data_IF_640840687395
#
_entry.id   IF_640840687395
#
_cell.length_a   1.000
_cell.length_b   1.000
_cell.length_c   1.000
_cell.angle_alpha   90.00
_cell.angle_beta   90.00
_cell.angle_gamma   90.00
#
_symmetry.space_group_name_H-M   'P 1'
#
loop_
_entity.id
_entity.type
_entity.pdbx_description
1 polymer ?
#
# COMPACT_ATOMS: atom_id res chain seq x y z
N UNK A 1 14.09 -20.08 7.27
CA UNK A 1 13.13 -18.84 6.62
C UNK A 1 14.57 -18.24 5.75
N UNK A 2 14.05 -17.91 4.67
CA UNK A 2 15.34 -16.46 4.41
C UNK A 2 15.20 -15.46 5.04
N UNK A 3 16.36 -14.43 5.23
CA UNK A 3 16.08 -13.39 6.10
C UNK A 3 16.67 -13.02 4.69
N UNK A 4 15.02 -11.83 4.27
CA UNK A 4 15.46 -10.95 3.24
C UNK A 4 15.95 -9.63 4.68
N UNK A 5 16.99 -9.17 3.84
CA UNK A 5 17.45 -7.26 4.91
C UNK A 5 16.90 -6.47 4.21
N UNK A 6 15.41 -6.02 4.72
CA UNK A 6 14.49 -4.63 4.21
C UNK A 6 14.89 -3.46 4.82
N UNK A 7 16.31 -3.28 5.41
CA UNK A 7 16.43 -2.01 5.75
C UNK A 7 16.51 -0.92 5.18
N UNK A 8 16.84 -1.27 4.23
CA UNK A 8 17.11 -0.26 3.08
C UNK A 8 15.68 -0.14 2.00
N UNK A 9 14.70 -0.93 2.11
CA UNK A 9 13.61 -0.67 1.54
C UNK A 9 12.62 0.23 2.40
N UNK A 10 11.95 0.95 1.30
CA UNK A 10 11.06 2.27 1.57
C UNK A 10 9.85 1.78 1.64
N UNK A 11 8.80 2.36 2.44
CA UNK A 11 7.18 2.08 1.94
C UNK A 11 6.48 3.71 2.38
N UNK A 12 5.26 3.62 1.75
CA UNK A 12 4.31 4.54 1.71
C UNK A 12 2.73 3.69 2.24
N UNK A 13 2.63 4.49 3.55
CA UNK A 13 1.23 3.82 3.97
C UNK A 13 0.58 5.00 3.62
N UNK A 14 -1.20 4.68 2.63
CA UNK A 14 -1.81 5.58 2.73
C UNK A 14 -3.37 4.85 3.10
N UNK A 15 -3.64 5.39 4.27
CA UNK A 15 -4.81 4.50 4.65
C UNK A 15 -5.73 5.95 5.66
N UNK A 16 -6.92 6.30 6.03
CA UNK A 16 -7.37 7.48 6.82
C UNK A 16 -7.54 7.21 8.21
N UNK A 17 -7.48 5.94 8.51
CA UNK A 17 -7.70 5.74 10.20
C UNK A 17 -6.53 5.92 10.85
N UNK A 18 -6.18 6.88 11.71
CA UNK A 18 -4.89 6.90 12.83
C UNK A 18 -4.41 5.74 12.97
N UNK A 19 -5.15 5.03 13.77
CA UNK A 19 -4.77 3.68 14.45
C UNK A 19 -4.39 2.27 13.67
N UNK A 20 -5.33 2.49 12.01
CA UNK A 20 -5.00 1.27 11.08
C UNK A 20 -3.47 2.27 10.82
N UNK A 21 -3.46 3.15 10.59
CA UNK A 21 -2.14 3.91 10.03
C UNK A 21 -0.84 3.64 11.25
N UNK A 22 -0.69 3.65 11.72
CA UNK A 22 -0.21 3.11 12.80
C UNK A 22 0.42 1.77 13.25
N UNK A 23 -0.98 0.97 13.11
CA UNK A 23 -0.91 -0.13 13.23
C UNK A 23 0.33 -0.67 11.99
N UNK A 24 -0.06 -0.76 10.55
CA UNK A 24 0.70 -1.01 9.40
C UNK A 24 2.44 -0.73 9.65
N UNK A 25 2.18 0.65 10.30
CA UNK A 25 3.85 1.11 10.24
C UNK A 25 4.50 0.12 10.85
N UNK A 26 3.86 0.20 12.58
CA UNK A 26 4.11 -1.06 13.47
C UNK A 26 4.63 -2.56 12.77
N UNK A 27 3.97 -3.16 11.80
CA UNK A 27 4.05 -4.28 11.68
C UNK A 27 5.31 -3.92 10.18
N UNK A 28 5.33 -3.06 9.52
CA UNK A 28 6.64 -3.04 8.01
C UNK A 28 7.71 -2.97 9.29
N UNK A 29 7.74 -1.76 10.40
CA UNK A 29 9.05 -1.73 11.39
C UNK A 29 9.29 -2.85 11.77
N UNK A 30 8.58 -3.52 12.02
CA UNK A 30 8.54 -5.32 12.39
C UNK A 30 9.31 -5.91 11.83
N UNK A 31 9.00 -6.02 10.62
CA UNK A 31 9.34 -6.65 9.34
C UNK A 31 10.45 -6.43 8.70
N UNK A 32 11.47 -4.56 9.78
CA UNK A 32 12.62 -4.72 9.36
C UNK A 32 12.80 -3.32 8.22
N UNK A 33 11.57 -2.62 7.74
CA UNK A 33 11.57 -1.74 6.94
C UNK A 33 12.11 -0.32 8.26
N UNK A 34 12.42 0.51 7.75
CA UNK A 34 13.83 1.88 8.63
C UNK A 34 12.81 2.97 8.10
N UNK A 35 12.42 2.58 6.90
CA UNK A 35 12.07 4.04 6.15
C UNK A 35 10.42 3.49 5.68
N UNK A 36 9.63 4.33 6.58
CA UNK A 36 7.86 4.04 6.55
C UNK A 36 7.55 5.51 6.93
N UNK A 37 6.93 6.30 5.55
CA UNK A 37 6.06 7.35 5.44
C UNK A 37 4.77 6.79 5.17
N UNK A 38 3.61 7.92 5.94
CA UNK A 38 2.27 7.41 6.25
C UNK A 38 1.21 8.79 5.63
N UNK A 39 0.72 8.65 5.08
CA UNK A 39 -0.39 10.22 4.37
C UNK A 39 -1.83 9.74 5.06
N UNK A 40 -2.97 10.85 5.27
CA UNK A 40 -4.44 10.09 5.59
C UNK A 40 -5.20 10.97 4.60
N UNK A 41 -5.03 10.78 3.09
CA UNK A 41 -5.44 11.18 2.39
C UNK A 41 -4.74 10.43 0.81
N UNK A 42 -5.73 10.18 -0.16
CA UNK A 42 -4.90 9.41 -1.61
C UNK A 42 -4.47 10.58 -2.46
N UNK A 43 -4.87 11.80 -2.01
CA UNK A 43 -4.77 12.72 -2.80
C UNK A 43 -2.73 13.03 -2.36
N UNK A 44 -2.90 13.50 -1.16
CA UNK A 44 -1.65 13.15 -0.60
C UNK A 44 -0.96 12.11 -0.79
N UNK A 45 -1.26 11.18 -0.74
CA UNK A 45 -1.02 9.55 -1.46
C UNK A 45 -0.24 10.00 -2.69
N UNK A 46 -0.72 11.06 -3.95
CA UNK A 46 -0.33 10.72 -4.64
C UNK A 46 1.11 11.87 -5.03
N UNK A 47 0.99 12.68 -3.88
CA UNK A 47 2.25 13.77 -3.42
C UNK A 47 3.11 13.24 -3.42
N UNK A 48 3.00 12.58 -1.61
CA UNK A 48 4.12 11.66 -0.89
C UNK A 48 4.93 10.58 -2.10
N UNK A 49 4.05 9.74 -2.80
CA UNK A 49 4.89 8.59 -3.40
C UNK A 49 5.67 9.58 -4.45
N UNK A 50 5.21 10.84 -5.73
CA UNK A 50 5.91 11.32 -6.61
C UNK A 50 7.50 11.79 -5.81
N UNK A 51 6.90 12.50 -4.52
CA UNK A 51 8.44 13.00 -3.73
C UNK A 51 9.44 12.26 -3.44
N UNK A 52 8.91 10.96 -2.83
CA UNK A 52 9.84 9.88 -1.61
C UNK A 52 10.25 9.03 -2.85
N UNK A 53 9.58 8.57 -3.78
CA UNK A 53 9.96 7.25 -4.64
C UNK A 53 9.70 6.17 -4.02
N UNK A 54 8.96 5.48 -3.17
CA UNK A 54 9.17 4.03 -2.14
C UNK A 54 9.16 3.14 -2.89
N UNK A 55 9.86 2.41 -2.14
CA UNK A 55 9.88 1.10 -3.10
C UNK A 55 8.80 0.02 -3.09
N UNK A 56 7.81 0.84 -2.11
CA UNK A 56 6.56 -0.43 -1.70
C UNK A 56 5.49 0.69 -1.70
N UNK A 57 4.30 0.60 -1.88
CA UNK A 57 2.67 1.42 -1.73
C UNK A 57 1.76 0.26 -1.20
N UNK A 58 1.31 1.00 0.42
CA UNK A 58 0.31 0.29 0.55
C UNK A 58 -1.40 0.98 0.84
N UNK A 59 -2.50 1.11 0.32
CA UNK A 59 -3.39 1.46 0.13
C UNK A 59 -4.23 1.16 0.29
N UNK A 60 -5.20 1.72 1.32
CA UNK A 60 -6.46 1.44 1.95
C UNK A 60 -7.72 1.73 0.81
N UNK A 61 -8.33 0.68 0.32
CA UNK A 61 -9.69 0.86 -0.31
C UNK A 61 -10.58 0.53 0.73
N UNK A 62 -11.70 0.98 0.69
CA UNK A 62 -13.00 1.48 1.77
C UNK A 62 -13.89 2.34 0.55
N UNK A 63 -15.04 2.22 1.13
CA UNK A 63 -16.27 3.15 0.43
C UNK A 63 -16.19 4.34 0.17
N UNK A 64 -15.40 5.00 1.13
CA UNK A 64 -15.06 6.23 1.55
C UNK A 64 -13.60 6.47 1.66
N UNK A 65 -12.57 6.13 0.96
CA UNK A 65 -11.29 6.39 0.90
C UNK A 65 -10.80 5.90 -0.76
N UNK A 66 -10.30 7.10 -1.85
CA UNK A 66 -10.44 5.98 -2.68
C UNK A 66 -9.12 5.29 -3.54
N UNK A 67 -8.84 3.87 -2.89
CA UNK A 67 -7.64 3.78 -2.71
C UNK A 67 -7.03 3.37 -4.65
N UNK A 68 -8.20 3.00 -5.50
CA UNK A 68 -8.37 2.24 -6.44
C UNK A 68 -7.70 3.56 -7.46
N UNK A 69 -8.48 4.82 -7.13
CA UNK A 69 -8.31 6.37 -8.10
C UNK A 69 -6.95 6.56 -7.84
N UNK A 70 -6.41 6.30 -6.70
CA UNK A 70 -5.09 6.20 -6.17
C UNK A 70 -3.90 5.27 -7.04
N UNK A 71 -4.39 4.37 -7.07
CA UNK A 71 -4.05 2.87 -8.13
C UNK A 71 -4.16 3.26 -8.99
N UNK A 72 -5.17 3.78 -9.68
CA UNK A 72 -5.00 4.06 -11.40
C UNK A 72 -4.13 5.27 -11.68
N UNK A 73 -4.36 5.96 -10.89
CA UNK A 73 -3.43 7.69 -10.95
C UNK A 73 -1.85 7.61 -10.81
N UNK A 74 -1.45 6.31 -10.39
CA UNK A 74 0.35 5.78 -10.14
C UNK A 74 0.74 5.04 -11.52
N UNK A 75 -0.57 4.51 -12.01
CA UNK A 75 -0.14 3.67 -12.98
C UNK A 75 -0.37 4.30 -14.46
N UNK A 76 -0.67 5.75 -14.26
CA UNK A 76 -1.32 6.35 -15.98
C UNK A 76 -0.99 7.88 -15.66
N UNK A 77 -0.79 8.27 -14.89
CA UNK A 77 -0.40 9.64 -14.84
C UNK A 77 0.84 10.15 -15.35
N UNK A 78 1.03 11.04 -15.88
CA UNK A 78 2.42 11.16 -16.47
C UNK A 78 3.29 11.86 -15.54
N UNK A 79 2.71 12.18 -14.59
CA UNK A 79 3.40 12.82 -13.62
C UNK A 79 4.31 11.72 -12.35
N UNK A 80 3.18 10.45 -12.69
CA UNK A 80 3.78 9.24 -12.18
C UNK A 80 5.40 9.11 -11.72
N UNK A 81 6.24 8.91 -10.91
CA UNK A 81 7.42 8.69 -10.55
C UNK A 81 7.68 7.70 -11.26
N UNK A 82 6.98 6.21 -11.04
CA UNK A 82 7.26 5.20 -10.95
C UNK A 82 5.64 4.53 -11.20
N UNK A 83 5.57 4.10 -12.73
CA UNK A 83 4.08 3.31 -12.58
C UNK A 83 4.34 2.05 -12.40
N UNK A 84 5.42 1.52 -12.01
CA UNK A 84 5.45 0.11 -11.92
C UNK A 84 5.90 -0.21 -10.48
N UNK A 85 6.05 0.64 -9.23
CA UNK A 85 5.37 0.62 -7.87
C UNK A 85 5.15 -0.48 -7.55
N UNK A 86 5.31 -1.61 -6.61
CA UNK A 86 4.73 -2.70 -6.23
C UNK A 86 3.65 -1.81 -5.31
N UNK A 87 2.13 -2.27 -5.39
CA UNK A 87 0.83 -1.68 -4.62
C UNK A 87 0.43 -2.71 -4.46
N UNK A 88 0.11 -2.83 -2.60
CA UNK A 88 -0.72 -3.66 -2.29
C UNK A 88 -1.87 -2.67 -1.54
N UNK A 89 -3.00 -3.70 -2.18
CA UNK A 89 -4.24 -2.91 -1.82
C UNK A 89 -4.77 -3.50 -0.25
N UNK A 90 -5.43 -2.99 0.67
CA UNK A 90 -5.49 -3.06 1.84
C UNK A 90 -7.17 -2.83 2.34
N UNK A 91 -7.70 -3.71 2.44
CA UNK A 91 -9.20 -3.67 2.80
C UNK A 91 -9.96 -4.40 3.60
N UNK A 92 -11.33 -4.05 3.73
CA UNK A 92 -11.92 -4.49 4.73
C UNK A 92 -13.14 -5.56 3.77
N UNK A 93 -12.90 -5.38 2.38
CA UNK A 93 -14.24 -5.69 1.36
C UNK A 93 -13.15 -7.52 0.71
N UNK A 94 -14.19 -8.54 0.74
CA UNK A 94 -13.27 -9.53 -0.03
C UNK A 94 -14.31 -10.27 -1.03
N UNK A 95 -15.11 -9.31 -0.82
CA UNK A 95 -15.79 -9.86 -2.58
C UNK A 95 -15.25 -9.83 -3.77
N UNK A 96 -15.52 -10.91 -4.46
CA UNK A 96 -14.51 -11.29 -6.08
C UNK A 96 -14.06 -9.80 -7.05
N UNK A 97 -15.81 -9.69 -7.19
CA UNK A 97 -15.87 -8.08 -7.96
C UNK A 97 -14.66 -7.08 -7.62
N UNK A 98 -14.60 -6.74 -6.53
CA UNK A 98 -13.90 -5.88 -6.12
C UNK A 98 -11.95 -6.44 -6.24
N UNK A 99 -12.02 -7.49 -5.97
CA UNK A 99 -10.75 -8.24 -5.97
C UNK A 99 -9.86 -7.95 -7.38
N UNK A 100 -11.33 -8.36 -8.61
CA UNK A 100 -11.26 -8.11 -10.10
C UNK A 100 -10.98 -6.91 -10.86
N UNK A 101 -11.58 -5.77 -10.14
CA UNK A 101 -11.30 -4.53 -10.37
C UNK A 101 -10.32 -4.34 -9.92
N UNK A 102 -9.82 -4.11 -8.77
CA UNK A 102 -8.46 -3.71 -8.20
C UNK A 102 -7.24 -4.49 -8.93
N UNK A 103 -7.46 -5.86 -9.16
CA UNK A 103 -6.72 -6.56 -10.05
C UNK A 103 -6.27 -6.16 -11.82
N UNK A 104 -7.40 -5.60 -12.14
CA UNK A 104 -7.18 -4.65 -14.04
C UNK A 104 -6.50 -3.73 -13.28
N UNK A 105 -7.40 -2.99 -11.99
CA UNK A 105 -6.22 -1.55 -12.15
C UNK A 105 -5.05 -1.70 -12.09
N UNK A 106 -3.93 -2.91 -12.19
CA UNK A 106 -2.62 -3.27 -11.86
C UNK A 106 -2.01 -3.27 -10.49
N UNK A 107 -3.04 -3.62 -9.44
CA UNK A 107 -2.57 -3.69 -8.13
C UNK A 107 -1.25 -4.90 -8.12
N UNK A 108 -0.26 -5.36 -7.42
CA UNK A 108 0.70 -6.34 -6.88
C UNK A 108 -0.06 -7.38 -6.28
N UNK A 109 -0.60 -6.85 -5.01
CA UNK A 109 -1.43 -7.99 -4.32
C UNK A 109 -2.47 -7.45 -3.17
N UNK A 110 -3.35 -8.19 -2.97
CA UNK A 110 -4.20 -7.36 -1.94
C UNK A 110 -4.19 -8.00 -0.59
N UNK A 111 -4.39 -7.03 0.59
CA UNK A 111 -4.74 -7.54 1.57
C UNK A 111 -6.06 -7.63 2.26
N UNK A 112 -6.85 -8.64 2.41
CA UNK A 112 -8.07 -8.49 3.40
C UNK A 112 -7.50 -8.21 4.95
N UNK A 113 -8.49 -7.58 5.70
CA UNK A 113 -8.52 -7.13 6.56
C UNK A 113 -9.37 -8.28 7.44
N UNK A 114 -8.86 -8.32 8.91
CA UNK A 114 -8.08 -7.70 9.77
C UNK A 114 -6.75 -8.51 9.09
N UNK A 115 -5.31 -7.30 9.30
CA UNK A 115 -4.31 -7.39 9.27
C UNK A 115 -3.54 -7.97 9.86
N UNK A 116 -2.77 -9.12 10.34
CA UNK A 116 -1.54 -9.34 11.21
C UNK A 116 -0.20 -9.77 10.63
N UNK A 117 0.60 -9.48 10.80
CA UNK A 117 2.36 -9.75 10.69
C UNK A 117 2.51 -10.23 9.66
N UNK A 118 1.68 -11.31 9.98
CA UNK A 118 2.43 -13.07 9.45
C UNK A 118 1.39 -12.79 7.75
N UNK A 119 0.42 -12.32 7.94
CA UNK A 119 -0.23 -12.22 6.43
C UNK A 119 0.62 -10.94 5.54
N UNK A 120 1.33 -10.11 6.15
CA UNK A 120 1.84 -9.21 5.23
C UNK A 120 3.28 -9.75 4.92
N UNK A 121 3.77 -10.78 5.82
CA UNK A 121 5.14 -11.31 5.35
C UNK A 121 5.16 -12.38 4.41
N UNK A 122 3.77 -13.10 4.56
CA UNK A 122 3.58 -14.43 3.76
C UNK A 122 3.11 -13.91 1.93
N UNK A 123 3.14 -12.98 1.75
CA UNK A 123 2.88 -11.91 0.06
C UNK A 123 4.07 -13.15 -0.82
N UNK A 124 3.37 -14.00 -1.35
CA UNK A 124 4.70 -14.90 -2.30
C UNK A 124 4.92 -14.18 -3.19
#
# INVERSE_FOLDING_TARGET
MKNFDLTQVSALVVEKHHPMRSMLRGILRELGLKKVDDVASTESGFEEFNKKEPDIVLVDWALNFDGIGLLNKIRTDTNSSNPFVPVIMVTAHSEVDRVIEARDAGMTEYLAKPISAKKLYVLN
#
